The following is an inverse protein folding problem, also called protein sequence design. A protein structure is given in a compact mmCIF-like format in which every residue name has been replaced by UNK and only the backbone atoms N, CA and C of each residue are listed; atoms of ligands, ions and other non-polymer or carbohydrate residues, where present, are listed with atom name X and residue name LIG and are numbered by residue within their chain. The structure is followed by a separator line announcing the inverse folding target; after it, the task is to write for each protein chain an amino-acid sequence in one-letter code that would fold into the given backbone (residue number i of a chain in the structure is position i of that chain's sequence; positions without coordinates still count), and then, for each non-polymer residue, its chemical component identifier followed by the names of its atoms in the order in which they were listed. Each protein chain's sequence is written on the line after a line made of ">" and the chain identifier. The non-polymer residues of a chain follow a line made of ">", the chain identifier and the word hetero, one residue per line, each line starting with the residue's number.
data_IF_506173632924
#
_entry.id   IF_506173632924
#
_cell.length_a   1.000
_cell.length_b   1.000
_cell.length_c   1.000
_cell.angle_alpha   90.00
_cell.angle_beta   90.00
_cell.angle_gamma   90.00
#
_symmetry.space_group_name_H-M   'P 1'
#
loop_
_entity.id
_entity.type
_entity.pdbx_description
1 polymer ?
#
# COMPACT_ATOMS: atom_id res chain seq x y z
N UNK A 1 -13.27 -15.37 -15.56
CA UNK A 1 -12.68 -15.26 -14.34
C UNK A 1 -11.28 -15.88 -14.25
N UNK A 2 -10.41 -17.48 -14.19
CA UNK A 2 -9.34 -17.91 -14.21
C UNK A 2 -8.35 -17.72 -14.84
N UNK A 3 -8.14 -17.77 -16.12
CA UNK A 3 -8.35 -16.67 -17.08
C UNK A 3 -6.70 -15.83 -17.14
N UNK A 4 -7.17 -14.84 -16.92
CA UNK A 4 -6.61 -13.56 -16.55
C UNK A 4 -5.96 -13.18 -15.02
N UNK A 5 -6.25 -13.28 -14.58
CA UNK A 5 -5.40 -13.30 -13.10
C UNK A 5 -3.83 -14.29 -13.18
N UNK A 6 -2.90 -13.09 -12.74
CA UNK A 6 -1.58 -12.86 -12.92
C UNK A 6 -1.31 -13.57 -11.20
N UNK A 7 -2.02 -12.86 -10.47
CA UNK A 7 -1.89 -13.52 -9.00
C UNK A 7 -2.96 -13.73 -7.71
N UNK A 8 -3.22 -15.33 -7.67
CA UNK A 8 -4.26 -15.93 -7.17
C UNK A 8 -3.60 -16.32 -5.68
N UNK A 9 -4.78 -16.29 -4.96
CA UNK A 9 -4.65 -16.43 -3.98
C UNK A 9 -5.85 -16.87 -3.55
N UNK A 10 -6.35 -18.39 -3.04
CA UNK A 10 -7.07 -19.42 -2.56
C UNK A 10 -6.88 -19.71 -1.20
N UNK A 11 -7.67 -19.38 -0.17
CA UNK A 11 -8.24 -20.14 1.28
C UNK A 11 -6.75 -19.96 1.85
N UNK A 12 -5.63 -18.77 1.92
CA UNK A 12 -4.48 -18.38 2.31
C UNK A 12 -4.23 -18.42 3.96
N UNK A 13 -3.41 -18.92 4.22
CA UNK A 13 -3.45 -19.63 5.82
C UNK A 13 -1.74 -19.04 5.98
N UNK A 14 -2.12 -18.49 7.15
CA UNK A 14 -0.41 -18.58 7.86
C UNK A 14 -0.20 -18.35 9.61
N UNK A 15 0.06 -19.74 10.13
CA UNK A 15 -0.17 -19.62 11.51
C UNK A 15 1.52 -19.59 11.88
N UNK A 16 1.73 -18.66 13.05
CA UNK A 16 3.15 -19.11 13.77
C UNK A 16 2.84 -19.64 15.49
N UNK A 17 3.73 -20.09 15.28
CA UNK A 17 4.19 -20.94 16.77
C UNK A 17 4.96 -20.03 17.43
N UNK A 18 4.71 -19.40 18.33
CA UNK A 18 5.60 -18.06 19.26
C UNK A 18 5.83 -18.98 20.33
N UNK A 19 7.48 -19.57 20.50
CA UNK A 19 7.65 -19.90 22.46
C UNK A 19 7.11 -18.79 23.28
N UNK A 20 6.29 -18.93 24.31
CA UNK A 20 6.24 -17.80 25.47
C UNK A 20 7.59 -18.41 26.19
N UNK A 21 8.47 -17.06 26.45
CA UNK A 21 9.61 -16.89 27.24
C UNK A 21 8.86 -16.56 28.96
N UNK A 22 9.25 -17.39 29.97
CA UNK A 22 8.87 -17.20 31.21
C UNK A 22 10.29 -16.02 31.42
N UNK A 23 10.33 -14.82 32.33
CA UNK A 23 10.94 -14.16 32.32
C UNK A 23 11.69 -14.58 33.87
N UNK A 24 11.81 -15.64 33.97
CA UNK A 24 12.26 -16.25 35.49
C UNK A 24 13.20 -17.55 35.17
N UNK A 25 14.63 -17.69 36.11
CA UNK A 25 15.60 -18.45 36.15
C UNK A 25 15.12 -19.49 35.93
N UNK A 26 14.20 -19.83 37.22
CA UNK A 26 13.41 -21.47 37.18
C UNK A 26 12.94 -21.48 36.29
N UNK A 27 11.88 -20.60 35.26
CA UNK A 27 10.68 -20.71 34.43
C UNK A 27 11.83 -21.28 33.04
N UNK A 28 13.22 -20.51 32.89
CA UNK A 28 14.30 -20.83 31.60
C UNK A 28 14.79 -22.52 31.57
N UNK A 29 14.51 -23.22 32.44
CA UNK A 29 15.00 -24.25 33.04
C UNK A 29 13.78 -25.30 32.63
N UNK A 30 12.35 -25.00 32.98
CA UNK A 30 11.32 -25.68 32.65
C UNK A 30 11.04 -25.71 31.51
N UNK A 31 11.05 -24.18 30.75
CA UNK A 31 11.24 -23.76 29.38
C UNK A 31 11.30 -24.80 28.16
N UNK A 32 13.09 -25.35 29.18
CA UNK A 32 13.92 -26.16 27.95
C UNK A 32 13.31 -27.68 27.67
N UNK A 33 12.51 -28.23 28.83
CA UNK A 33 11.81 -29.41 29.18
C UNK A 33 10.62 -29.07 28.53
N UNK A 34 9.52 -28.11 28.45
CA UNK A 34 8.17 -27.87 28.23
C UNK A 34 7.93 -26.84 27.80
N UNK A 35 8.01 -26.45 26.30
CA UNK A 35 8.20 -25.08 25.62
C UNK A 35 6.26 -25.26 25.24
N UNK A 36 6.06 -24.38 25.97
CA UNK A 36 4.65 -23.95 25.75
C UNK A 36 4.85 -23.01 24.14
N UNK A 37 3.88 -22.95 23.74
CA UNK A 37 3.99 -22.30 22.34
C UNK A 37 2.24 -21.23 22.14
N UNK A 38 2.25 -20.27 21.85
CA UNK A 38 1.34 -19.60 21.30
C UNK A 38 1.36 -19.19 20.29
N UNK A 39 -0.17 -19.72 19.79
CA UNK A 39 -0.36 -19.95 18.12
C UNK A 39 -0.86 -18.35 17.81
N UNK A 40 -0.33 -17.55 17.15
CA UNK A 40 -0.19 -16.28 16.16
C UNK A 40 -1.32 -16.46 15.18
N UNK A 41 -2.33 -16.31 14.47
CA UNK A 41 -2.72 -16.62 13.40
C UNK A 41 -2.61 -15.53 12.55
N UNK A 42 -1.77 -15.25 11.63
CA UNK A 42 -1.28 -13.95 11.24
C UNK A 42 -2.37 -13.50 9.71
N UNK A 43 -2.56 -14.85 9.36
CA UNK A 43 -3.31 -14.60 8.01
C UNK A 43 -4.42 -15.74 8.06
N UNK A 44 -5.58 -15.70 7.66
CA UNK A 44 -6.98 -16.79 7.96
C UNK A 44 -7.72 -16.83 6.66
N UNK A 45 -7.18 -17.86 5.60
CA UNK A 45 -8.34 -17.16 4.48
C UNK A 45 -8.71 -17.05 3.76
N UNK A 46 -7.65 -15.78 3.07
CA UNK A 46 -7.17 -15.01 2.31
C UNK A 46 -8.10 -15.36 0.81
N UNK A 47 -8.49 -15.15 0.07
CA UNK A 47 -8.59 -15.27 -0.96
C UNK A 47 -8.99 -14.20 -1.95
N UNK A 48 -8.23 -13.82 -2.63
CA UNK A 48 -8.45 -12.90 -4.36
C UNK A 48 -7.42 -12.94 -5.14
N UNK A 49 -8.00 -12.12 -6.32
CA UNK A 49 -7.12 -12.54 -8.04
C UNK A 49 -7.28 -11.24 -8.56
N UNK A 50 -5.71 -11.14 -9.06
CA UNK A 50 -5.12 -9.62 -9.32
C UNK A 50 -5.33 -10.03 -10.94
N UNK A 51 -5.55 -9.10 -11.78
CA UNK A 51 -5.54 -9.18 -13.60
C UNK A 51 -4.00 -8.39 -13.96
N UNK A 52 -3.60 -9.10 -14.70
CA UNK A 52 -2.27 -8.24 -15.23
C UNK A 52 -2.61 -6.87 -15.41
N UNK A 53 -1.64 -5.97 -15.38
CA UNK A 53 -1.52 -4.50 -15.33
C UNK A 53 -2.12 -4.10 -14.63
N UNK A 54 -2.76 -5.14 -13.66
CA UNK A 54 -3.71 -3.50 -12.53
C UNK A 54 -2.71 -3.61 -11.20
N UNK A 55 -2.86 -2.20 -10.60
CA UNK A 55 -2.16 -1.55 -9.56
C UNK A 55 -3.93 -1.82 -8.34
N UNK A 56 -2.93 -2.43 -7.34
CA UNK A 56 -3.88 -2.97 -6.22
C UNK A 56 -2.89 -2.20 -4.71
N UNK A 57 -4.15 -1.84 -4.22
CA UNK A 57 -4.10 -1.54 -2.62
C UNK A 57 -4.23 -2.08 -1.68
N UNK A 58 -3.23 -2.90 -1.02
CA UNK A 58 -3.58 -3.87 0.23
C UNK A 58 -3.06 -2.91 0.90
N UNK A 59 -4.46 -2.75 2.06
CA UNK A 59 -4.79 -2.03 3.14
C UNK A 59 -5.02 -2.39 4.47
N UNK A 60 -4.74 -2.06 5.07
CA UNK A 60 -5.22 -2.67 6.47
C UNK A 60 -3.67 -1.81 7.79
N UNK A 61 -4.31 -1.99 9.41
CA UNK A 61 -3.71 -1.80 10.37
C UNK A 61 -2.66 -2.67 10.46
N UNK A 62 -1.36 -2.07 11.56
CA UNK A 62 -0.07 -2.70 11.77
C UNK A 62 -0.51 -4.47 12.74
N UNK A 63 0.14 -5.16 11.89
CA UNK A 63 -0.08 -6.42 12.08
C UNK A 63 -1.40 -7.25 11.65
N UNK A 64 -2.09 -6.96 10.42
CA UNK A 64 -3.17 -6.78 9.95
C UNK A 64 -2.96 -8.44 8.96
N UNK A 65 -1.69 -8.60 8.85
CA UNK A 65 -0.91 -9.22 7.97
C UNK A 65 -0.99 -9.04 6.40
N UNK A 66 -0.54 -8.11 6.25
CA UNK A 66 -0.50 -7.95 4.87
C UNK A 66 1.03 -7.70 4.43
N UNK A 67 2.43 -7.77 5.21
CA UNK A 67 3.74 -8.26 4.65
C UNK A 67 3.43 -9.73 4.89
N UNK A 68 2.96 -10.41 6.08
CA UNK A 68 2.66 -11.90 5.39
C UNK A 68 2.47 -12.45 4.41
N UNK A 69 0.81 -11.66 3.88
CA UNK A 69 0.74 -12.03 2.83
C UNK A 69 1.50 -11.75 1.50
N UNK A 70 2.05 -10.95 1.34
CA UNK A 70 3.22 -10.18 0.55
C UNK A 70 4.33 -11.59 0.54
N UNK A 71 5.20 -11.70 2.11
CA UNK A 71 6.12 -13.36 1.94
C UNK A 71 5.91 -14.25 1.01
N UNK A 72 4.38 -14.44 1.16
CA UNK A 72 3.67 -16.01 1.17
C UNK A 72 3.65 -15.76 -0.40
N UNK A 73 3.06 -14.73 -0.90
CA UNK A 73 3.30 -14.55 -2.60
C UNK A 73 4.03 -14.35 -3.60
N UNK A 74 5.71 -14.07 -2.93
CA UNK A 74 6.76 -13.77 -3.54
C UNK A 74 7.80 -15.32 -3.14
N UNK A 75 6.94 -16.16 -2.51
CA UNK A 75 7.42 -17.55 -1.95
C UNK A 75 9.29 -17.35 -0.59
N UNK A 76 8.46 -16.06 0.26
CA UNK A 76 9.16 -16.05 1.30
C UNK A 76 9.19 -16.58 2.74
N UNK A 77 7.70 -17.14 2.76
CA UNK A 77 7.14 -17.82 3.69
C UNK A 77 5.97 -18.83 2.57
N UNK A 78 6.14 -20.04 3.51
CA UNK A 78 5.52 -21.00 2.94
C UNK A 78 4.15 -20.82 3.95
N UNK A 79 3.07 -20.88 2.75
CA UNK A 79 1.58 -20.92 3.94
C UNK A 79 1.06 -22.24 5.25
N UNK A 80 0.55 -21.97 5.88
CA UNK A 80 -0.12 -23.28 6.30
C UNK A 80 -0.69 -23.94 5.94
N UNK A 81 -1.61 -23.44 5.22
CA UNK A 81 -3.00 -24.26 4.20
C UNK A 81 -3.11 -22.94 3.23
N UNK A 82 -3.75 -22.95 2.09
CA UNK A 82 -3.99 -22.34 1.06
C UNK A 82 -3.39 -22.60 -0.34
N UNK A 83 -3.71 -22.42 -1.31
CA UNK A 83 -2.81 -22.01 -2.47
C UNK A 83 -2.57 -20.54 -3.10
N UNK A 84 -1.23 -20.33 -3.99
CA UNK A 84 -1.19 -19.51 -4.37
C UNK A 84 -0.45 -19.46 -5.93
N UNK A 85 -1.08 -18.74 -6.86
CA UNK A 85 -0.45 -18.69 -8.17
C UNK A 85 -0.27 -17.14 -8.06
N UNK A 86 1.55 -17.31 -9.04
CA UNK A 86 1.72 -15.92 -9.18
C UNK A 86 2.73 -16.18 -10.39
N UNK A 87 2.11 -15.26 -11.05
CA UNK A 87 2.97 -15.04 -12.83
C UNK A 87 2.87 -16.99 -12.92
N UNK A 88 1.92 -17.41 -13.01
CA UNK A 88 1.37 -18.65 -13.48
C UNK A 88 2.12 -20.09 -12.38
N UNK A 89 3.25 -19.21 -11.54
CA UNK A 89 4.05 -20.58 -10.68
C UNK A 89 3.53 -20.59 -9.35
N UNK A 90 3.64 -21.36 -8.81
CA UNK A 90 3.51 -21.86 -7.15
C UNK A 90 4.63 -21.07 -6.22
N UNK A 91 4.63 -20.00 -5.66
CA UNK A 91 5.40 -19.16 -5.04
C UNK A 91 6.80 -20.12 -4.05
N UNK A 92 6.08 -20.44 -3.16
CA UNK A 92 7.31 -21.52 -2.26
C UNK A 92 8.02 -22.57 -3.09
N UNK A 93 8.24 -22.96 -4.48
CA UNK A 93 9.01 -23.73 -5.19
C UNK A 93 10.22 -22.83 -5.36
N UNK A 94 9.85 -21.35 -5.27
CA UNK A 94 10.91 -20.60 -5.75
C UNK A 94 11.93 -21.15 -6.86
N UNK A 95 10.88 -21.60 -8.10
CA UNK A 95 11.64 -22.05 -9.52
C UNK A 95 12.45 -20.38 -10.04
N UNK A 96 13.77 -20.52 -10.70
CA UNK A 96 14.48 -19.23 -11.66
C UNK A 96 13.87 -18.41 -12.34
N UNK A 97 12.57 -19.37 -13.26
CA UNK A 97 11.55 -18.55 -13.83
C UNK A 97 10.39 -17.97 -12.99
N UNK A 98 10.14 -18.59 -11.83
CA UNK A 98 9.25 -17.69 -11.40
C UNK A 98 10.23 -16.25 -10.72
N UNK A 99 10.97 -16.70 -10.06
CA UNK A 99 12.01 -15.15 -9.47
C UNK A 99 12.50 -14.36 -10.08
N UNK A 100 12.58 -14.26 -11.83
CA UNK A 100 12.58 -13.59 -12.68
C UNK A 100 11.74 -12.66 -12.91
N UNK A 101 10.51 -13.05 -12.92
CA UNK A 101 9.16 -12.51 -13.03
C UNK A 101 8.50 -11.86 -12.15
N UNK A 102 8.92 -11.39 -10.81
CA UNK A 102 9.00 -10.90 -9.75
C UNK A 102 9.56 -10.43 -9.20
N UNK A 103 9.28 -9.32 -8.20
CA UNK A 103 9.76 -8.30 -7.62
C UNK A 103 9.36 -7.99 -6.07
N UNK A 104 10.03 -7.77 -5.21
CA UNK A 104 9.58 -7.10 -3.74
C UNK A 104 10.34 -6.27 -3.10
N UNK A 105 10.10 -4.73 -3.20
CA UNK A 105 10.31 -3.90 -2.61
C UNK A 105 9.90 -3.51 -1.36
N UNK A 106 10.18 -3.95 -0.18
CA UNK A 106 10.47 -3.20 1.24
C UNK A 106 10.79 -1.87 2.03
N UNK A 107 10.23 -1.21 2.19
CA UNK A 107 10.53 0.58 2.70
C UNK A 107 11.53 0.47 3.72
N UNK A 108 11.42 -0.81 4.32
CA UNK A 108 12.39 -0.95 5.81
C UNK A 108 13.53 -1.56 5.43
N UNK A 109 14.02 -2.41 3.85
CA UNK A 109 14.72 -2.91 3.90
C UNK A 109 15.63 -2.63 2.69
N UNK A 110 16.66 -2.48 2.82
CA UNK A 110 17.85 -2.59 1.96
C UNK A 110 18.29 -3.39 0.86
N UNK A 111 18.81 -3.29 -0.19
CA UNK A 111 19.06 -4.24 -1.29
C UNK A 111 20.46 -3.48 -1.43
N UNK A 112 20.17 -2.66 -1.83
CA UNK A 112 22.15 -1.39 -2.42
C UNK A 112 22.77 -1.86 -1.13
N UNK A 113 24.06 -2.04 -1.53
CA UNK A 113 25.33 -2.28 -0.57
C UNK A 113 25.92 -0.84 0.09
N UNK A 114 25.79 -0.25 1.05
CA UNK A 114 26.01 0.77 2.09
C UNK A 114 27.26 1.60 1.34
N UNK A 115 28.43 1.24 1.44
CA UNK A 115 29.66 1.31 1.43
C UNK A 115 30.04 1.30 -0.60
N UNK A 116 29.20 0.79 -1.56
CA UNK A 116 29.49 0.98 -2.77
C UNK A 116 28.65 1.91 -3.24
N UNK A 117 28.70 1.90 -5.01
CA UNK A 117 28.47 2.92 -5.82
C UNK A 117 26.69 2.12 -6.09
N UNK A 118 25.65 2.35 -6.36
CA UNK A 118 24.59 1.75 -6.84
C UNK A 118 24.80 1.14 -7.72
N UNK A 119 25.25 1.74 -8.65
CA UNK A 119 25.90 1.55 -10.18
C UNK A 119 26.40 -0.45 -9.89
N UNK A 120 27.39 -0.62 -8.47
CA UNK A 120 27.79 -2.01 -8.24
C UNK A 120 26.84 -3.06 -7.73
N UNK A 121 25.98 -2.91 -7.26
CA UNK A 121 24.56 -3.68 -7.42
C UNK A 121 23.85 -3.55 -8.38
N UNK A 122 23.49 -3.08 -9.32
CA UNK A 122 22.91 -3.06 -10.61
C UNK A 122 23.68 -3.80 -11.11
N UNK A 123 24.83 -3.84 -11.21
CA UNK A 123 25.65 -5.13 -12.24
C UNK A 123 25.72 -6.37 -11.66
N UNK A 124 25.56 -6.70 -10.35
CA UNK A 124 25.21 -7.68 -9.72
C UNK A 124 24.33 -8.04 -10.02
N UNK A 125 22.72 -7.58 -9.93
CA UNK A 125 21.68 -7.58 -10.01
C UNK A 125 21.57 -8.26 -11.50
N UNK A 126 22.33 -7.66 -12.64
CA UNK A 126 21.99 -7.41 -13.99
C UNK A 126 22.72 -9.48 -14.32
N UNK A 127 24.21 -9.35 -13.42
CA UNK A 127 24.40 -10.97 -13.43
C UNK A 127 23.44 -12.20 -12.89
N UNK A 128 23.05 -11.68 -11.80
CA UNK A 128 21.63 -12.95 -11.23
C UNK A 128 20.74 -13.01 -12.21
N UNK A 129 20.37 -12.01 -12.56
CA UNK A 129 18.66 -12.44 -13.53
C UNK A 129 19.59 -12.36 -15.25
N UNK A 130 20.40 -12.67 -15.20
CA UNK A 130 21.06 -12.54 -16.95
C UNK A 130 21.25 -12.06 -17.44
N UNK A 131 20.85 -10.49 -17.32
CA UNK A 131 20.63 -9.54 -18.45
C UNK A 131 21.62 -9.28 -18.89
N UNK A 132 21.57 -9.41 -20.85
CA UNK A 132 22.33 -9.01 -21.48
C UNK A 132 22.68 -7.30 -21.10
N UNK A 133 24.63 -7.14 -21.30
CA UNK A 133 25.03 -5.85 -21.29
C UNK A 133 24.49 -4.72 -22.20
N UNK A 134 23.98 -5.07 -23.25
CA UNK A 134 23.00 -3.63 -24.02
C UNK A 134 21.95 -3.70 -23.62
N UNK A 135 21.10 -4.11 -23.17
CA UNK A 135 20.18 -4.69 -22.05
C UNK A 135 20.13 -3.96 -21.14
N UNK A 136 21.56 -4.57 -20.08
CA UNK A 136 21.61 -3.41 -18.75
C UNK A 136 21.83 -1.83 -18.81
N UNK A 137 22.42 -1.55 -19.92
CA UNK A 137 23.00 0.16 -20.20
C UNK A 137 21.79 0.75 -20.67
N UNK A 138 20.74 0.20 -21.45
CA UNK A 138 19.30 0.95 -22.01
C UNK A 138 18.57 0.90 -20.77
N UNK A 139 18.54 0.12 -19.87
CA UNK A 139 17.19 -0.36 -18.53
C UNK A 139 17.76 1.18 -17.82
N UNK A 140 19.01 1.07 -17.40
CA UNK A 140 19.75 1.83 -16.54
C UNK A 140 19.55 3.07 -16.56
N UNK A 141 19.93 3.61 -17.98
CA UNK A 141 19.79 4.61 -18.70
C UNK A 141 18.07 4.93 -18.47
N UNK A 142 17.28 4.07 -18.87
CA UNK A 142 15.94 4.71 -19.06
C UNK A 142 15.19 4.97 -17.20
N UNK A 143 15.17 3.80 -16.45
CA UNK A 143 14.85 3.66 -15.26
C UNK A 143 15.61 4.90 -14.31
N UNK A 144 16.62 5.46 -14.75
CA UNK A 144 17.69 6.64 -14.08
C UNK A 144 17.00 8.11 -14.45
N UNK A 145 16.52 7.96 -15.64
CA UNK A 145 15.68 9.17 -16.33
C UNK A 145 14.62 9.31 -15.11
N UNK A 146 13.84 8.31 -15.62
CA UNK A 146 12.59 8.47 -15.16
C UNK A 146 12.73 8.64 -13.73
N UNK A 147 13.83 8.35 -12.99
CA UNK A 147 13.52 8.44 -11.62
C UNK A 147 14.55 9.76 -10.83
N UNK A 148 15.52 10.22 -12.12
CA UNK A 148 16.12 11.68 -12.29
C UNK A 148 17.53 11.12 -11.09
N UNK A 149 17.73 10.08 -11.36
CA UNK A 149 19.09 9.29 -10.63
C UNK A 149 20.48 9.75 -11.49
N UNK A 150 20.31 10.27 -12.85
CA UNK A 150 21.72 10.73 -13.54
C UNK A 150 22.53 11.25 -13.18
N UNK A 151 23.27 10.76 -12.67
CA UNK A 151 24.96 10.91 -11.85
C UNK A 151 25.26 10.52 -10.97
N UNK A 152 24.21 10.15 -10.07
CA UNK A 152 23.68 9.64 -8.96
C UNK A 152 24.36 8.56 -8.44
N UNK A 153 24.24 7.38 -9.31
CA UNK A 153 24.55 6.14 -9.33
C UNK A 153 26.17 5.14 -9.01
N UNK A 154 26.85 6.92 -9.80
CA UNK A 154 28.60 6.27 -9.81
C UNK A 154 28.93 6.80 -7.99
N UNK A 155 27.97 7.05 -6.93
CA UNK A 155 28.77 7.24 -6.00
C UNK A 155 28.16 6.10 -4.90
N UNK A 156 28.82 6.30 -3.89
CA UNK A 156 28.15 5.55 -2.63
C UNK A 156 27.20 5.30 -1.64
N UNK A 157 26.13 4.69 -1.84
CA UNK A 157 24.79 4.27 -1.24
C UNK A 157 24.80 5.57 0.04
N UNK A 158 25.46 5.38 0.91
CA UNK A 158 25.83 6.23 2.32
C UNK A 158 25.49 8.09 1.75
N UNK A 159 25.69 8.19 0.71
CA UNK A 159 25.59 9.42 0.05
C UNK A 159 24.45 9.89 -0.70
N UNK A 160 23.72 9.19 -0.95
CA UNK A 160 22.38 9.63 -1.17
C UNK A 160 21.49 9.71 -0.08
N UNK A 161 20.75 10.79 -0.39
CA UNK A 161 19.63 11.19 0.44
C UNK A 161 18.44 9.80 0.55
N UNK A 162 17.51 10.16 1.58
CA UNK A 162 16.80 8.74 1.52
C UNK A 162 15.70 8.93 0.73
N UNK A 163 15.40 9.72 -0.03
CA UNK A 163 14.49 9.50 -1.20
C UNK A 163 14.94 9.33 -2.48
N UNK A 164 16.53 9.56 -2.76
CA UNK A 164 17.64 8.85 -3.32
C UNK A 164 18.02 8.00 -3.23
N UNK A 165 17.89 7.37 -2.62
CA UNK A 165 18.05 6.03 -1.90
C UNK A 165 17.06 5.14 -2.46
N UNK A 166 15.93 5.55 -1.97
CA UNK A 166 14.27 4.47 -2.46
C UNK A 166 14.28 4.42 -4.11
N UNK A 167 14.93 5.81 -4.68
CA UNK A 167 14.63 5.59 -6.33
C UNK A 167 15.70 4.29 -6.46
N UNK A 168 16.98 4.77 -5.98
CA UNK A 168 18.20 3.85 -6.57
C UNK A 168 17.49 2.17 -5.87
N UNK A 169 17.12 1.63 -4.74
CA UNK A 169 16.28 0.64 -4.89
C UNK A 169 15.44 0.01 -5.56
N UNK A 170 14.79 0.62 -5.90
CA UNK A 170 13.07 0.78 -7.01
C UNK A 170 14.28 0.13 -8.21
N UNK A 171 14.83 1.14 -8.77
CA UNK A 171 16.04 0.73 -10.32
C UNK A 171 16.40 -0.74 -9.97
N UNK A 172 16.96 -0.79 -8.74
CA UNK A 172 17.72 -1.87 -8.70
C UNK A 172 17.06 -3.13 -8.68
N UNK A 173 15.43 -3.00 -8.18
CA UNK A 173 14.47 -3.78 -8.11
C UNK A 173 13.59 -4.51 -9.56
N UNK A 174 13.93 -3.79 -10.60
CA UNK A 174 13.22 -3.35 -11.54
C UNK A 174 14.04 -3.59 -12.90
N UNK A 175 14.87 -3.58 -12.86
CA UNK A 175 15.98 -4.07 -14.04
C UNK A 175 16.18 -5.41 -14.36
N UNK A 176 15.43 -6.04 -14.13
CA UNK A 176 14.99 -7.20 -15.01
C UNK A 176 13.86 -6.97 -15.14
N UNK A 177 13.26 -6.37 -14.92
CA UNK A 177 11.98 -5.83 -15.97
C UNK A 177 10.46 -6.98 -15.27
N UNK A 178 10.56 -6.99 -14.16
CA UNK A 178 9.56 -8.34 -13.36
C UNK A 178 7.84 -8.11 -14.13
N UNK A 179 6.99 -8.89 -14.02
CA UNK A 179 5.85 -9.09 -14.47
C UNK A 179 4.91 -8.22 -13.47
N UNK A 180 5.53 -8.71 -12.17
CA UNK A 180 4.48 -8.64 -10.93
C UNK A 180 5.24 -7.97 -9.64
N UNK A 181 4.74 -6.67 -9.81
CA UNK A 181 5.79 -5.65 -8.39
C UNK A 181 4.84 -5.80 -7.06
N UNK A 182 5.69 -6.21 -5.95
CA UNK A 182 5.19 -6.38 -4.62
C UNK A 182 6.06 -5.27 -4.10
N UNK A 183 5.27 -4.12 -3.41
CA UNK A 183 5.45 -3.20 -2.78
C UNK A 183 5.48 -2.31 -1.50
N UNK A 184 5.90 -2.94 -0.58
CA UNK A 184 5.63 -3.09 1.03
C UNK A 184 6.21 -1.70 1.22
N UNK A 185 5.39 -0.96 1.34
CA UNK A 185 5.51 0.48 2.20
C UNK A 185 6.31 1.36 1.33
N UNK A 186 6.55 1.38 0.44
CA UNK A 186 7.24 2.03 -1.00
C UNK A 186 7.98 3.58 -0.15
N UNK A 187 7.08 4.41 0.28
CA UNK A 187 7.11 5.73 0.55
C UNK A 187 7.35 5.88 2.08
N UNK A 188 7.77 4.86 2.62
CA UNK A 188 7.67 4.89 4.45
C UNK A 188 9.46 6.17 4.82
N UNK A 189 8.52 6.90 5.61
CA UNK A 189 9.92 7.62 5.68
C UNK A 189 9.92 9.11 4.81
N UNK A 190 9.95 9.20 3.70
CA UNK A 190 10.16 9.63 2.92
C UNK A 190 9.14 11.52 3.16
N UNK A 191 10.28 12.05 2.49
CA UNK A 191 9.52 13.64 2.32
C UNK A 191 8.33 13.75 1.33
N UNK A 192 7.91 14.81 1.13
CA UNK A 192 6.58 14.95 0.54
C UNK A 192 7.09 14.93 -1.28
N UNK A 193 8.21 15.54 -1.48
CA UNK A 193 8.40 15.71 -2.70
C UNK A 193 9.35 13.95 -3.07
N UNK A 194 9.69 13.18 -2.40
CA UNK A 194 10.23 11.78 -2.73
C UNK A 194 9.41 10.93 -3.21
N UNK A 195 7.86 11.63 -2.04
CA UNK A 195 6.98 10.53 -1.67
C UNK A 195 5.80 10.77 -3.40
N UNK A 196 6.06 12.06 -4.06
CA UNK A 196 5.61 12.15 -4.88
C UNK A 196 6.21 11.81 -6.39
N UNK A 197 7.21 11.90 -6.32
CA UNK A 197 8.32 11.54 -7.30
C UNK A 197 8.25 10.02 -7.31
N UNK A 198 8.40 9.11 -6.23
CA UNK A 198 7.78 7.73 -5.94
C UNK A 198 6.71 7.36 -7.18
N UNK A 199 5.41 8.14 -6.05
CA UNK A 199 4.44 7.79 -6.99
C UNK A 199 4.33 8.02 -8.43
N UNK A 200 4.39 8.53 -9.04
CA UNK A 200 4.62 9.41 -10.34
C UNK A 200 5.79 8.41 -11.49
N UNK A 201 7.18 7.74 -10.35
CA UNK A 201 7.62 6.84 -11.01
C UNK A 201 6.33 5.68 -10.82
N UNK A 202 5.96 5.17 -10.09
CA UNK A 202 5.77 3.61 -9.86
C UNK A 202 4.26 3.35 -10.76
N UNK A 203 3.41 4.91 -11.32
CA UNK A 203 2.38 5.22 -12.20
C UNK A 203 3.33 4.85 -13.84
N UNK A 204 4.17 6.02 -14.47
CA UNK A 204 4.33 5.83 -15.16
C UNK A 204 5.25 4.37 -15.47
N UNK A 205 5.63 3.84 -14.85
CA UNK A 205 5.79 2.41 -14.90
C UNK A 205 5.00 1.60 -15.38
N UNK A 206 3.84 1.17 -14.50
CA UNK A 206 3.00 0.17 -15.01
C UNK A 206 2.24 0.65 -16.27
N UNK A 207 2.35 1.90 -16.64
CA UNK A 207 1.71 2.61 -17.85
C UNK A 207 2.50 2.31 -19.40
N UNK A 208 4.06 2.43 -18.58
CA UNK A 208 4.68 1.82 -20.50
C UNK A 208 5.32 0.58 -20.20
N UNK A 209 5.29 -0.60 -19.31
CA UNK A 209 5.60 -1.93 -19.20
C UNK A 209 4.40 -2.20 -18.83
N UNK A 210 3.10 -2.25 -18.33
CA UNK A 210 2.08 -2.97 -18.60
C UNK A 210 2.17 -4.07 -17.11
N UNK A 211 3.19 -3.51 -16.13
CA UNK A 211 3.29 -4.23 -14.62
C UNK A 211 2.53 -4.62 -13.60
N UNK A 212 2.15 -5.92 -13.37
CA UNK A 212 1.29 -5.99 -12.10
C UNK A 212 1.46 -5.51 -10.81
N UNK A 213 0.61 -4.37 -10.21
CA UNK A 213 1.35 -4.34 -8.48
C UNK A 213 0.46 -4.04 -7.74
N UNK A 214 1.31 -4.98 -6.33
CA UNK A 214 0.55 -4.71 -5.28
C UNK A 214 1.03 -4.14 -4.42
N UNK A 215 0.59 -3.07 -3.65
CA UNK A 215 1.25 -1.82 -3.10
C UNK A 215 0.32 -2.12 -1.61
N UNK A 216 1.43 -2.04 -0.50
CA UNK A 216 1.30 -0.93 0.73
C UNK A 216 1.34 -0.03 1.33
N UNK A 217 0.83 1.07 1.51
CA UNK A 217 1.36 2.22 2.43
C UNK A 217 0.33 2.42 3.31
N UNK A 218 1.00 2.92 4.63
CA UNK A 218 0.27 4.22 5.47
C UNK A 218 -0.31 5.70 4.52
N UNK A 219 0.45 5.74 3.29
CA UNK A 219 0.16 6.85 3.70
C UNK A 219 -1.20 6.81 2.20
N UNK A 220 -2.05 7.55 2.71
CA UNK A 220 -3.53 7.15 2.03
C UNK A 220 -3.84 7.78 0.27
N UNK A 221 -3.07 9.41 0.38
CA UNK A 221 -2.34 9.71 -0.72
C UNK A 221 -1.84 8.89 -1.81
N UNK A 222 -1.09 8.04 -1.31
CA UNK A 222 -0.31 6.67 -2.42
C UNK A 222 -1.42 5.82 -2.96
N UNK A 223 -2.64 5.10 -2.07
CA UNK A 223 -3.15 4.84 -2.80
C UNK A 223 -4.42 5.29 -3.45
N UNK A 224 -4.51 6.69 -3.10
CA UNK A 224 -5.69 7.24 -3.78
C UNK A 224 -5.20 8.03 -4.99
N UNK A 225 -3.89 7.68 -5.00
CA UNK A 225 -2.97 8.14 -6.11
C UNK A 225 -2.92 6.72 -7.39
N UNK A 226 -2.82 5.90 -6.90
CA UNK A 226 -2.52 4.55 -7.81
C UNK A 226 -3.08 3.79 -8.52
N UNK A 227 -4.17 3.78 -6.78
CA UNK A 227 -5.11 1.98 -6.99
C UNK A 227 -6.64 2.71 -7.20
N UNK A 228 -6.69 1.87 -7.95
CA UNK A 228 -8.33 2.17 -8.57
C UNK A 228 -9.34 0.47 -7.50
N UNK A 229 -8.56 -0.05 -7.05
CA UNK A 229 -8.96 -1.04 -6.53
C UNK A 229 -8.09 -1.39 -5.19
N UNK A 230 -8.93 -1.69 -4.08
CA UNK A 230 -8.19 -2.05 -3.03
C UNK A 230 -8.83 -3.57 -2.12
N UNK A 231 -8.13 -4.14 -1.41
CA UNK A 231 -8.22 -5.18 -0.75
C UNK A 231 -7.70 -4.77 0.77
N UNK A 232 -8.81 -5.06 1.48
CA UNK A 232 -8.73 -4.55 3.12
C UNK A 232 -8.32 -5.69 3.71
N UNK A 233 -7.71 -5.89 4.70
CA UNK A 233 -7.64 -6.62 5.58
C UNK A 233 -7.45 -6.47 6.97
N UNK A 234 -7.42 -7.03 7.63
CA UNK A 234 -7.88 -7.03 9.14
C UNK A 234 -7.69 -8.23 10.17
N UNK A 235 -7.12 -8.60 10.84
CA UNK A 235 -6.67 -9.76 11.94
C UNK A 235 -6.51 -10.79 11.03
N UNK A 236 -6.09 -10.63 10.25
CA UNK A 236 -5.52 -11.35 9.24
C UNK A 236 -6.32 -11.92 8.08
N UNK A 237 -7.90 -11.55 7.99
CA UNK A 237 -8.99 -11.94 7.21
C UNK A 237 -9.42 -11.15 6.09
N UNK A 238 -9.52 -10.68 4.75
CA UNK A 238 -10.19 -9.95 4.06
C UNK A 238 -10.90 -9.49 4.15
N UNK A 239 -11.52 -8.17 4.52
CA UNK A 239 -12.83 -7.37 4.65
C UNK A 239 -13.58 -6.88 3.45
N UNK A 240 -12.71 -6.69 2.57
CA UNK A 240 -12.90 -5.88 1.09
C UNK A 240 -12.18 -5.98 0.06
N UNK A 241 -12.66 -6.14 -0.93
CA UNK A 241 -12.09 -6.30 -2.12
C UNK A 241 -12.50 -5.43 -3.41
N UNK A 242 -12.58 -4.29 -3.53
CA UNK A 242 -13.23 -3.69 -4.84
C UNK A 242 -12.46 -2.26 -5.65
N UNK A 243 -13.52 -1.82 -5.97
CA UNK A 243 -13.55 -0.23 -6.85
C UNK A 243 -13.06 0.67 -4.90
N UNK A 244 -11.99 1.33 -4.88
CA UNK A 244 -11.63 2.32 -4.23
C UNK A 244 -12.75 3.23 -4.14
N UNK A 245 -13.28 3.86 -4.80
CA UNK A 245 -14.59 4.14 -5.15
C UNK A 245 -15.63 3.74 -3.99
N UNK A 246 -16.25 2.65 -4.51
CA UNK A 246 -17.10 1.41 -3.92
C UNK A 246 -16.72 1.50 -2.29
N UNK A 247 -15.82 1.98 -1.75
CA UNK A 247 -15.33 1.59 -0.17
C UNK A 247 -16.06 3.10 0.29
N UNK A 248 -15.24 4.00 -0.35
CA UNK A 248 -15.76 5.63 -0.12
C UNK A 248 -17.20 5.36 -0.25
N UNK A 249 -18.32 5.47 -1.33
CA UNK A 249 -19.61 5.12 -0.81
C UNK A 249 -20.13 4.43 0.11
N UNK A 250 -19.36 3.34 0.23
CA UNK A 250 -19.95 2.50 1.11
C UNK A 250 -19.72 2.91 3.19
N UNK A 251 -18.56 3.45 3.40
CA UNK A 251 -18.00 3.96 4.54
C UNK A 251 -17.98 5.03 5.04
N UNK A 252 -18.08 6.03 4.12
CA UNK A 252 -18.41 7.49 4.09
C UNK A 252 -19.39 8.12 2.69
N UNK A 253 -20.99 7.75 3.55
CA UNK A 253 -22.31 8.24 2.98
C UNK A 253 -22.14 9.78 2.92
N UNK A 254 -21.30 10.50 3.10
CA UNK A 254 -21.07 11.93 2.81
C UNK A 254 -19.85 12.45 2.38
N UNK A 255 -20.09 13.74 2.12
CA UNK A 255 -18.80 14.37 1.77
C UNK A 255 -18.63 15.54 2.64
N UNK A 256 -17.45 16.29 2.80
CA UNK A 256 -16.90 17.44 3.45
C UNK A 256 -17.30 18.59 2.90
N UNK A 257 -17.53 19.59 3.37
CA UNK A 257 -18.37 20.92 2.60
C UNK A 257 -17.59 21.57 3.77
N UNK A 258 -16.51 22.65 3.11
CA UNK A 258 -15.64 23.52 4.01
C UNK A 258 -16.24 24.92 3.69
N UNK A 259 -17.05 25.80 4.51
CA UNK A 259 -17.15 27.05 4.17
C UNK A 259 -16.66 28.05 4.68
N UNK A 260 -16.54 29.08 4.09
CA UNK A 260 -16.04 30.55 4.70
C UNK A 260 -16.66 31.59 4.71
N UNK A 261 -17.54 31.81 6.20
CA UNK A 261 -18.61 33.39 6.12
C UNK A 261 -18.05 33.72 6.41
N UNK A 262 -18.92 35.38 5.57
CA UNK A 262 -18.48 36.69 6.04
C UNK A 262 -18.39 36.79 7.50
N UNK A 263 -19.18 36.27 8.19
CA UNK A 263 -19.05 36.56 9.89
C UNK A 263 -19.12 35.26 10.48
N UNK A 264 -18.54 35.19 11.58
CA UNK A 264 -18.57 34.02 12.62
C UNK A 264 -20.45 33.42 12.82
N UNK A 265 -21.17 32.48 12.83
CA UNK A 265 -22.01 31.49 12.95
C UNK A 265 -21.71 30.71 14.06
N UNK A 266 -22.73 30.25 15.02
CA UNK A 266 -22.91 29.62 16.09
C UNK A 266 -22.72 28.35 15.31
N UNK A 267 -22.04 26.77 16.46
CA UNK A 267 -22.58 25.96 15.68
C UNK A 267 -23.87 25.56 15.66
N UNK A 268 -25.11 25.99 16.15
CA UNK A 268 -26.50 25.68 16.18
C UNK A 268 -26.95 26.18 15.02
N UNK A 269 -26.52 26.90 14.26
CA UNK A 269 -27.29 27.61 13.14
C UNK A 269 -26.62 26.74 11.50
N UNK A 270 -25.90 25.71 12.04
CA UNK A 270 -25.03 25.13 10.85
C UNK A 270 -25.43 23.77 11.16
N UNK A 271 -26.21 23.30 12.10
CA UNK A 271 -26.57 22.05 12.01
C UNK A 271 -27.71 21.46 11.21
N UNK A 272 -28.81 22.54 10.73
CA UNK A 272 -29.54 22.65 9.65
C UNK A 272 -29.19 22.08 8.63
N UNK A 273 -27.87 22.25 8.25
CA UNK A 273 -27.57 22.20 6.44
C UNK A 273 -26.71 20.20 6.56
N UNK A 274 -26.21 20.04 8.06
CA UNK A 274 -25.40 18.90 7.96
C UNK A 274 -25.07 18.57 9.42
N UNK A 275 -23.79 17.63 9.65
CA UNK A 275 -22.99 17.40 11.15
C UNK A 275 -22.00 18.44 10.96
N UNK A 276 -21.89 19.19 11.59
CA UNK A 276 -21.19 19.84 11.91
C UNK A 276 -19.99 19.37 12.75
N UNK A 277 -18.86 19.36 12.36
CA UNK A 277 -17.43 18.96 13.05
C UNK A 277 -17.01 19.85 13.59
N UNK A 278 -16.46 21.00 12.77
CA UNK A 278 -15.63 22.05 13.14
C UNK A 278 -16.42 23.40 12.89
N UNK A 279 -15.82 24.08 13.94
CA UNK A 279 -16.25 25.64 13.86
C UNK A 279 -14.62 26.58 14.64
N UNK A 280 -14.63 27.24 13.50
CA UNK A 280 -13.17 28.21 13.46
C UNK A 280 -13.34 29.55 13.56
N UNK A 281 -14.06 30.82 14.18
CA UNK A 281 -14.13 32.07 13.39
C UNK A 281 -15.14 31.57 12.70
N UNK A 282 -14.86 32.38 11.30
CA UNK A 282 -15.47 32.39 10.15
C UNK A 282 -15.80 30.86 9.25
N UNK A 283 -14.51 30.22 9.64
CA UNK A 283 -14.80 29.04 8.87
C UNK A 283 -15.14 27.91 9.75
N UNK A 284 -15.85 27.09 8.81
CA UNK A 284 -16.59 25.96 9.45
C UNK A 284 -16.75 24.21 8.22
N UNK A 285 -16.89 22.96 9.19
CA UNK A 285 -16.55 21.93 7.78
C UNK A 285 -18.06 20.90 8.73
N UNK A 286 -18.29 20.56 8.06
CA UNK A 286 -20.12 20.23 7.45
C UNK A 286 -19.82 18.81 6.88
N UNK A 287 -20.12 17.74 7.68
CA UNK A 287 -20.46 16.62 6.75
C UNK A 287 -21.42 15.96 6.15
N UNK A 288 -22.19 16.45 4.54
CA UNK A 288 -23.18 16.73 4.05
C UNK A 288 -23.44 15.14 3.31
N UNK A 289 -24.86 14.23 3.62
CA UNK A 289 -24.84 13.19 2.74
C UNK A 289 -24.57 13.16 1.32
N UNK A 290 -23.72 12.59 0.97
CA UNK A 290 -24.00 12.25 -0.61
C UNK A 290 -25.34 12.31 -1.87
N UNK A 291 -25.73 11.90 -0.67
CA UNK A 291 -27.25 11.40 -1.62
C UNK A 291 -28.19 12.61 -1.77
N UNK A 292 -28.44 13.79 -2.63
CA UNK A 292 -28.85 14.76 -2.58
C UNK A 292 -28.16 15.94 -2.41
N UNK A 293 -26.63 16.04 -2.33
CA UNK A 293 -25.50 16.85 -2.32
C UNK A 293 -25.71 17.85 -3.09
N UNK A 294 -26.24 18.06 -3.96
CA UNK A 294 -26.25 19.83 -5.04
C UNK A 294 -27.46 20.27 -4.20
N UNK A 295 -28.42 19.50 -4.23
CA UNK A 295 -29.87 20.32 -3.04
C UNK A 295 -29.36 21.11 -1.77
N UNK A 296 -28.06 20.02 -0.73
CA UNK A 296 -28.41 20.61 0.33
C UNK A 296 -26.84 21.84 0.12
N UNK A 297 -26.22 21.56 -0.66
CA UNK A 297 -25.14 22.57 -0.98
C UNK A 297 -25.95 24.28 -1.59
N UNK A 298 -27.18 24.11 -2.31
CA UNK A 298 -28.03 25.06 -2.56
C UNK A 298 -28.39 25.78 -1.87
N UNK A 299 -29.00 24.87 -0.58
CA UNK A 299 -29.70 25.48 0.69
C UNK A 299 -28.40 26.38 1.38
N UNK A 300 -27.61 25.62 1.53
CA UNK A 300 -26.20 26.11 2.52
C UNK A 300 -26.03 27.41 1.86
N UNK A 301 -25.44 27.56 0.55
CA UNK A 301 -25.42 29.25 -0.09
C UNK A 301 -26.80 29.97 -0.41
N UNK A 302 -27.96 29.66 -0.43
CA UNK A 302 -29.17 30.77 0.22
C UNK A 302 -29.46 30.76 1.40
N UNK A 303 -28.86 30.28 2.30
CA UNK A 303 -29.42 29.71 4.03
C UNK A 303 -28.28 30.66 4.77
N UNK A 304 -26.92 30.85 4.18
CA UNK A 304 -25.93 30.86 5.26
C UNK A 304 -25.19 32.12 4.28
N UNK A 305 -24.58 33.25 4.77
CA UNK A 305 -23.35 34.20 4.51
C UNK A 305 -22.36 33.60 4.15
N UNK A 306 -22.19 32.99 2.93
CA UNK A 306 -21.13 32.09 2.16
C UNK A 306 -20.34 32.78 1.34
N UNK A 307 -18.75 32.99 2.02
CA UNK A 307 -17.77 33.75 0.73
C UNK A 307 -17.24 32.91 -0.02
N UNK A 308 -16.98 31.55 0.72
CA UNK A 308 -16.26 30.56 -0.01
C UNK A 308 -16.68 28.84 0.41
N UNK A 309 -16.81 28.32 -0.67
CA UNK A 309 -17.47 27.08 -0.46
C UNK A 309 -16.62 26.18 -1.22
N UNK A 310 -15.91 24.75 -0.86
CA UNK A 310 -15.26 23.80 -1.07
C UNK A 310 -15.53 22.64 -0.68
N UNK A 311 -16.32 21.74 -1.38
CA UNK A 311 -16.75 20.20 -1.31
C UNK A 311 -15.74 19.42 -1.53
N UNK A 312 -15.07 18.43 -0.61
CA UNK A 312 -14.32 17.50 -0.47
C UNK A 312 -14.59 16.14 -0.43
N UNK A 313 -13.83 14.67 -0.80
CA UNK A 313 -14.14 13.59 -0.22
C UNK A 313 -13.32 13.53 1.38
N UNK A 314 -14.12 13.31 2.15
CA UNK A 314 -13.34 12.91 3.49
C UNK A 314 -12.45 12.24 3.41
N UNK A 315 -11.34 12.63 4.25
CA UNK A 315 -10.10 11.81 4.34
C UNK A 315 -10.01 10.66 4.35
N UNK A 316 -8.86 9.90 3.32
CA UNK A 316 -9.80 8.01 3.48
C UNK A 316 -8.88 7.61 4.77
N UNK A 317 -8.11 8.21 5.27
CA UNK A 317 -7.66 7.32 6.46
C UNK A 317 -8.92 7.85 8.30
N UNK A 318 -9.85 9.04 7.47
CA UNK A 318 -10.97 8.69 8.27
C UNK A 318 -12.20 7.40 8.19
N UNK A 319 -11.99 6.91 6.45
CA UNK A 319 -12.88 6.24 5.97
C UNK A 319 -12.40 4.56 6.49
N UNK A 320 -11.03 4.66 6.01
CA UNK A 320 -10.49 3.56 6.61
C UNK A 320 -10.62 2.71 8.29
N UNK A 321 -10.22 4.01 9.19
CA UNK A 321 -10.55 4.15 10.48
C UNK A 321 -11.62 3.47 10.96
N UNK A 322 -13.20 4.14 10.09
CA UNK A 322 -14.40 3.18 10.57
C UNK A 322 -14.66 1.96 10.04
N UNK A 323 -14.02 1.90 8.83
CA UNK A 323 -13.87 -0.13 8.25
C UNK A 323 -13.01 -1.02 9.34
N UNK A 324 -12.35 -0.75 10.14
CA UNK A 324 -11.86 -1.43 11.13
C UNK A 324 -12.73 -1.28 12.32
N UNK A 325 -13.42 -0.15 12.59
CA UNK A 325 -14.03 -0.11 13.90
C UNK A 325 -15.84 -0.67 13.83
N UNK A 326 -15.93 -0.83 12.44
CA UNK A 326 -17.54 -1.67 12.03
C UNK A 326 -16.95 -3.20 10.96
N UNK A 327 -16.25 -4.11 11.25
CA UNK A 327 -15.90 -4.86 10.31
C UNK A 327 -17.19 -5.98 10.27
N UNK A 328 -18.27 -5.56 10.80
CA UNK A 328 -19.45 -6.65 10.72
C UNK A 328 -20.50 -6.10 9.89
N UNK A 329 -20.11 -4.88 9.20
CA UNK A 329 -20.76 -3.73 8.02
C UNK A 329 -20.06 -4.21 6.65
N UNK A 330 -18.61 -5.25 6.61
CA UNK A 330 -18.23 -5.08 5.67
C UNK A 330 -18.62 -6.93 5.02
N UNK A 331 -19.23 -7.56 5.98
CA UNK A 331 -19.52 -9.05 5.45
C UNK A 331 -20.99 -9.32 4.76
N UNK A 332 -21.69 -8.01 4.49
CA UNK A 332 -22.95 -8.02 4.12
C UNK A 332 -23.30 -7.41 2.44
#
# INVERSE_FOLDING_TARGET
>A
MRLEAVVLAQDLTKHFRVALKEESLLGTLRHFLFRQYRLVRAVEGVSFAIRRGEVVGFLGPNGAGKTTTLKMLTGLLHPTRGEALVAGHVPWRREKAFLRKITLVMGNKQQLIWDLPAMDTLRLNAAIYEVPEGEFRKRVGELAEMLGLEGKLHQPVRKLSLGERMKAELLAALLHRPEVLFLDEPTLGLDVNAQVAVREFVRAYNARYGATILLTSHYMADIAALCERVLVIHHGRLLYDGALEGLLARFAPYREVRLVLAKPLPREALKAFGEVREVEGREARLLVPRAGLTERVALILKGLPVEDLEVKEPPLEEVIARVFQSPKEVEG
#
